data_IF_571272747586
#
_entry.id   IF_571272747586
#
_cell.length_a   1.000
_cell.length_b   1.000
_cell.length_c   1.000
_cell.angle_alpha   90.00
_cell.angle_beta   90.00
_cell.angle_gamma   90.00
#
_symmetry.space_group_name_H-M   'P 1'
#
loop_
_entity.id
_entity.type
_entity.pdbx_description
1 polymer ?
#
# COMPACT_ATOMS: atom_id res chain seq x y z
N UNK A 1 -0.12 -11.41 -13.25
CA UNK A 1 -0.43 -11.75 -11.87
C UNK A 1 -1.92 -12.22 -11.61
N UNK A 2 -1.75 -13.09 -10.62
CA UNK A 2 -3.50 -14.03 -9.97
C UNK A 2 -3.55 -12.65 -8.20
N UNK A 3 -5.15 -12.29 -8.29
CA UNK A 3 -5.76 -11.67 -7.13
C UNK A 3 -4.78 -12.14 -6.01
N UNK A 4 -4.78 -13.67 -5.80
CA UNK A 4 -3.68 -14.19 -4.56
C UNK A 4 -2.35 -13.51 -4.56
N UNK A 5 -2.22 -13.45 -5.78
CA UNK A 5 0.01 -12.87 -5.48
C UNK A 5 -0.66 -11.55 -5.43
N UNK A 6 -0.92 -10.65 -6.21
CA UNK A 6 -1.43 -9.09 -5.62
C UNK A 6 -1.53 -8.97 -4.41
N UNK A 7 -2.89 -9.54 -3.45
CA UNK A 7 -2.89 -9.60 -2.57
C UNK A 7 -1.79 -9.63 -1.53
N UNK A 8 -1.12 -10.68 -1.52
CA UNK A 8 0.28 -11.21 -0.78
C UNK A 8 1.11 -10.24 -0.95
N UNK A 9 1.61 -9.63 -1.92
CA UNK A 9 2.44 -8.30 -2.46
C UNK A 9 2.22 -6.53 -2.28
N UNK A 10 0.59 -6.75 -2.20
CA UNK A 10 0.09 -5.24 -1.66
C UNK A 10 -0.01 -4.82 -1.08
N UNK A 11 1.18 -4.76 0.59
CA UNK A 11 1.63 -4.18 1.78
C UNK A 11 2.85 -3.84 0.88
N UNK A 12 3.82 -4.39 0.52
CA UNK A 12 5.17 -3.96 -0.11
C UNK A 12 4.62 -3.15 -1.22
N UNK A 13 3.92 -3.11 -2.00
CA UNK A 13 3.14 -2.38 -2.80
C UNK A 13 2.99 -0.43 -2.51
N UNK A 14 2.58 -1.14 -1.41
CA UNK A 14 1.89 0.37 -0.74
C UNK A 14 2.88 0.58 0.15
N UNK A 15 4.06 0.43 0.20
CA UNK A 15 4.99 0.59 0.85
C UNK A 15 6.29 1.16 -0.09
N UNK A 16 6.00 0.89 -1.48
CA UNK A 16 6.87 1.90 -2.67
C UNK A 16 8.62 0.52 -2.59
N UNK A 17 8.35 -0.70 -1.99
CA UNK A 17 9.49 -1.47 -1.45
C UNK A 17 9.28 -2.69 -2.78
N UNK A 18 8.66 -2.91 -3.62
CA UNK A 18 8.15 -3.24 -4.75
C UNK A 18 9.54 -3.34 -5.98
N UNK A 19 10.37 -4.46 -6.25
CA UNK A 19 10.78 -4.19 -7.89
C UNK A 19 10.01 -3.53 -8.62
N UNK A 20 10.54 -2.40 -9.75
CA UNK A 20 10.40 -2.12 -10.47
C UNK A 20 9.17 -2.82 -11.67
N UNK A 21 9.49 -4.08 -11.57
CA UNK A 21 8.40 -4.61 -12.58
C UNK A 21 7.70 -5.17 -11.77
N UNK A 22 7.81 -5.87 -10.27
CA UNK A 22 6.61 -6.14 -9.79
C UNK A 22 5.47 -4.92 -9.25
N UNK A 23 6.10 -3.80 -9.36
CA UNK A 23 5.45 -2.61 -9.04
C UNK A 23 4.40 -2.92 -10.89
N UNK A 24 4.90 -2.88 -11.93
CA UNK A 24 3.97 -2.53 -12.93
C UNK A 24 3.34 -3.53 -12.71
N UNK A 25 3.49 -4.72 -12.70
CA UNK A 25 2.15 -6.09 -12.80
C UNK A 25 1.14 -5.87 -11.54
N UNK A 26 1.57 -5.45 -10.70
CA UNK A 26 0.47 -5.04 -9.37
C UNK A 26 -0.48 -4.02 -9.85
N UNK A 27 0.05 -2.63 -10.44
CA UNK A 27 -0.71 -1.55 -10.83
C UNK A 27 -1.46 -1.85 -12.02
N UNK A 28 -0.91 -2.92 -13.14
CA UNK A 28 -1.50 -3.67 -14.41
C UNK A 28 -3.02 -4.38 -13.62
N UNK A 29 -2.80 -4.85 -12.79
CA UNK A 29 -3.74 -6.15 -12.43
C UNK A 29 -5.10 -5.21 -11.59
N UNK A 30 -4.55 -3.69 -10.62
CA UNK A 30 -5.30 -3.35 -9.75
C UNK A 30 -6.31 -2.26 -10.91
N UNK A 31 -5.26 -2.16 -12.09
CA UNK A 31 -6.27 -1.09 -13.00
C UNK A 31 -7.57 -1.79 -13.62
N UNK A 32 -7.19 -3.77 -13.50
CA UNK A 32 -8.27 -4.15 -14.53
C UNK A 32 -9.32 -5.33 -13.11
N UNK A 33 -8.74 -5.58 -12.03
CA UNK A 33 -9.62 -6.13 -11.22
C UNK A 33 -10.25 -4.86 -10.27
N UNK A 34 -11.51 -5.44 -9.98
CA UNK A 34 -12.45 -3.95 -9.34
C UNK A 34 -12.31 -4.53 -7.57
N UNK A 35 -12.05 -6.09 -7.50
CA UNK A 35 -11.68 -6.58 -6.39
C UNK A 35 -10.34 -6.04 -5.32
N UNK A 36 -9.67 -6.53 -6.24
CA UNK A 36 -7.89 -6.22 -5.53
C UNK A 36 -7.80 -4.63 -5.57
N UNK A 37 -8.64 -3.53 -6.24
CA UNK A 37 -8.66 -2.43 -6.41
C UNK A 37 -9.38 -1.65 -5.24
N UNK A 38 -10.78 -2.18 -4.85
CA UNK A 38 -11.02 -1.80 -3.38
C UNK A 38 -10.58 -2.17 -2.61
N UNK A 39 -9.69 -3.06 -1.88
CA UNK A 39 -8.61 -3.75 -1.22
C UNK A 39 -7.41 -3.02 -0.97
N UNK A 40 -7.06 -2.56 -1.93
CA UNK A 40 -5.95 -1.24 -2.21
C UNK A 40 -6.52 0.06 -1.19
N UNK A 41 -8.05 0.52 -1.59
CA UNK A 41 -7.93 1.79 -1.79
C UNK A 41 -8.76 1.50 0.01
N UNK A 42 -9.05 0.23 0.27
CA UNK A 42 -9.23 0.34 1.88
C UNK A 42 -8.15 0.28 2.88
N UNK A 43 -6.86 0.18 1.89
CA UNK A 43 -5.41 -0.28 2.86
C UNK A 43 -4.91 1.21 2.82
N UNK A 44 -4.93 1.60 1.97
CA UNK A 44 -5.00 3.28 1.37
C UNK A 44 -6.01 4.31 2.79
N UNK A 45 -6.91 4.03 2.91
CA UNK A 45 -7.95 4.76 3.77
C UNK A 45 -7.42 4.65 4.80
N UNK A 46 -7.09 3.51 5.46
CA UNK A 46 -6.63 2.78 6.97
C UNK A 46 -5.75 3.57 7.23
N UNK A 47 -4.38 4.15 6.03
CA UNK A 47 -3.13 4.58 6.17
C UNK A 47 -3.01 6.12 6.46
N UNK A 48 -4.02 6.52 5.83
CA UNK A 48 -4.33 7.75 5.68
C UNK A 48 -5.36 8.41 6.88
N UNK A 49 -6.16 7.24 7.67
CA UNK A 49 -6.12 7.43 8.57
C UNK A 49 -5.70 7.46 9.97
N UNK A 50 -5.17 6.33 9.79
CA UNK A 50 -3.79 6.50 11.16
C UNK A 50 -2.60 7.90 11.17
N UNK A 51 -2.39 8.30 10.10
CA UNK A 51 -1.57 9.17 9.78
C UNK A 51 -2.36 10.32 10.79
N UNK A 52 -3.80 10.50 10.17
CA UNK A 52 -4.16 11.58 10.74
C UNK A 52 -4.67 11.85 12.38
N UNK A 53 -4.99 10.71 12.73
CA UNK A 53 -4.91 9.95 14.25
C UNK A 53 -3.76 9.45 15.23
N UNK A 54 -2.74 9.29 14.29
CA UNK A 54 -1.51 8.71 15.46
C UNK A 54 -0.74 9.93 16.52
N UNK A 55 -0.42 9.34 17.57
CA UNK A 55 -0.01 10.72 18.04
C UNK A 55 1.51 10.75 17.53
N UNK A 56 1.89 12.26 17.57
CA UNK A 56 3.30 12.43 16.78
C UNK A 56 4.29 12.06 17.97
N UNK A 57 5.37 11.05 17.65
CA UNK A 57 6.45 11.22 18.54
C UNK A 57 7.00 12.42 18.36
N UNK A 58 7.50 12.95 19.90
CA UNK A 58 8.64 13.94 20.04
C UNK A 58 9.61 13.70 19.42
N UNK A 59 10.38 14.58 18.86
CA UNK A 59 11.91 14.53 18.10
C UNK A 59 12.79 14.59 19.24
N UNK A 60 13.60 14.21 19.40
CA UNK A 60 14.88 14.31 20.56
C UNK A 60 15.71 15.91 20.20
N UNK A 61 15.72 16.42 21.38
CA UNK A 61 15.93 17.52 20.62
C UNK A 61 17.93 17.81 20.17
N UNK A 62 18.69 16.37 20.12
CA UNK A 62 19.67 16.21 19.48
C UNK A 62 20.02 15.86 18.47
N UNK A 63 19.57 16.03 17.42
CA UNK A 63 19.30 15.68 16.14
C UNK A 63 20.27 17.09 15.16
#
# INVERSE_FOLDING_TARGET
>A
MTCREVLRDLKTYLDGELPVRATLEVAEHLASCAACAATEEQARAARAHLRLTAPRPEVPPAL
#
